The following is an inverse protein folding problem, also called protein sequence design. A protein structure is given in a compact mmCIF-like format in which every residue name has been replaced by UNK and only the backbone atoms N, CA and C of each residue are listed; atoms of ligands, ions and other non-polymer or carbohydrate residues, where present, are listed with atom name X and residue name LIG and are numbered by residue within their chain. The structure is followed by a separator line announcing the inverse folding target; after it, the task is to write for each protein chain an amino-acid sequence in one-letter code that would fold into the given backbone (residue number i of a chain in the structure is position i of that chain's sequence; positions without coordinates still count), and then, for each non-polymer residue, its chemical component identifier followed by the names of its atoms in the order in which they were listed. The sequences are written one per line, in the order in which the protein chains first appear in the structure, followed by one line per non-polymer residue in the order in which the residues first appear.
data_IF_657002227028
#
_entry.id   IF_657002227028
#
_cell.length_a   1.000
_cell.length_b   1.000
_cell.length_c   1.000
_cell.angle_alpha   90.00
_cell.angle_beta   90.00
_cell.angle_gamma   90.00
#
_symmetry.space_group_name_H-M   'P 1'
#
loop_
_entity.id
_entity.type
_entity.pdbx_description
1 polymer ?
#
# COMPACT_ATOMS: atom_id res chain seq x y z
N UNK A 1 9.82 5.37 -17.92
CA UNK A 1 10.76 5.89 -16.36
C UNK A 1 12.02 6.96 -17.14
N UNK A 2 12.30 6.44 -18.35
CA UNK A 2 13.65 7.02 -18.49
C UNK A 2 13.95 8.87 -19.22
N UNK A 3 12.52 8.87 -20.07
CA UNK A 3 12.67 9.89 -21.16
C UNK A 3 12.55 11.01 -19.50
N UNK A 4 12.03 10.59 -17.93
CA UNK A 4 11.78 11.93 -17.24
C UNK A 4 13.28 12.16 -16.05
N UNK A 5 13.71 10.98 -16.16
CA UNK A 5 15.31 11.14 -15.68
C UNK A 5 16.48 11.74 -16.27
N UNK A 6 15.93 11.89 -17.88
CA UNK A 6 16.64 12.49 -18.82
C UNK A 6 16.56 14.02 -18.22
N UNK A 7 15.32 14.77 -18.15
CA UNK A 7 14.51 15.68 -17.78
C UNK A 7 15.47 16.19 -16.79
N UNK A 8 15.03 15.49 -15.78
CA UNK A 8 15.98 16.04 -14.38
C UNK A 8 17.44 15.97 -13.99
N UNK A 9 18.05 15.21 -14.82
CA UNK A 9 20.10 15.15 -15.76
C UNK A 9 19.98 16.90 -15.68
N UNK A 10 18.74 17.72 -16.11
CA UNK A 10 19.32 19.17 -16.72
C UNK A 10 18.84 20.12 -15.59
N UNK A 11 18.44 19.60 -14.20
CA UNK A 11 17.98 20.71 -13.42
C UNK A 11 18.32 20.23 -12.00
N UNK A 12 18.99 18.73 -11.78
CA UNK A 12 19.46 17.85 -10.24
C UNK A 12 20.56 17.77 -10.37
N UNK A 13 21.60 17.87 -9.19
CA UNK A 13 23.07 17.21 -9.29
C UNK A 13 22.44 15.98 -9.40
N UNK A 14 23.84 15.13 -9.50
CA UNK A 14 24.01 13.77 -9.34
C UNK A 14 23.03 13.37 -8.17
N UNK A 15 23.73 13.62 -7.02
CA UNK A 15 23.34 13.47 -5.36
C UNK A 15 21.92 13.70 -5.36
N UNK A 16 21.27 14.35 -5.54
CA UNK A 16 20.05 15.15 -5.85
C UNK A 16 18.73 13.81 -6.42
N UNK A 17 19.88 13.62 -7.64
CA UNK A 17 18.57 12.49 -8.39
C UNK A 17 18.26 11.18 -7.89
N UNK A 18 19.57 11.15 -6.77
CA UNK A 18 19.47 9.40 -6.18
C UNK A 18 18.57 9.84 -5.10
N UNK A 19 18.66 10.98 -4.33
CA UNK A 19 17.76 11.55 -3.41
C UNK A 19 16.19 11.22 -4.13
N UNK A 20 15.99 11.83 -5.01
CA UNK A 20 14.21 11.61 -5.78
C UNK A 20 14.29 10.29 -5.95
N UNK A 21 15.41 9.53 -6.98
CA UNK A 21 14.85 8.28 -7.07
C UNK A 21 14.86 7.69 -6.24
N UNK A 22 15.16 7.79 -4.98
CA UNK A 22 14.64 6.59 -3.85
C UNK A 22 13.85 7.33 -3.28
N UNK A 23 13.33 8.32 -3.24
CA UNK A 23 12.24 8.92 -2.99
C UNK A 23 11.04 8.15 -3.43
N UNK A 24 11.29 7.78 -5.44
CA UNK A 24 9.72 7.71 -6.08
C UNK A 24 9.95 5.79 -6.03
N UNK A 25 11.37 5.38 -5.52
CA UNK A 25 11.06 3.93 -5.39
C UNK A 25 10.29 3.23 -4.38
N UNK A 26 10.73 4.33 -3.34
CA UNK A 26 10.12 3.96 -2.22
C UNK A 26 8.51 4.14 -1.54
N UNK A 27 8.20 5.51 -2.57
CA UNK A 27 6.70 5.46 -3.14
C UNK A 27 6.20 4.17 -3.79
N UNK A 28 7.22 3.74 -4.67
CA UNK A 28 6.30 2.77 -5.43
C UNK A 28 5.85 1.32 -4.46
N UNK A 29 7.40 1.00 -3.61
CA UNK A 29 7.27 -0.06 -2.69
C UNK A 29 5.80 0.11 -1.61
N UNK A 30 5.77 1.51 -1.33
CA UNK A 30 4.42 1.75 -0.21
C UNK A 30 3.12 1.42 -1.21
N UNK A 31 2.97 1.81 -2.23
CA UNK A 31 1.82 1.72 -3.05
C UNK A 31 1.57 0.13 -3.53
N UNK A 32 2.44 -0.44 -3.55
CA UNK A 32 2.48 -2.10 -4.05
C UNK A 32 2.18 -2.74 -2.58
N UNK A 33 2.72 -2.50 -1.56
CA UNK A 33 2.15 -3.01 -0.25
C UNK A 33 0.68 -2.58 0.18
N UNK A 34 0.21 -1.07 0.22
CA UNK A 34 -1.07 -0.63 0.14
C UNK A 34 -2.12 -1.84 -0.72
N UNK A 35 -1.26 -1.77 -2.55
CA UNK A 35 -2.67 -2.75 -2.98
C UNK A 35 -2.75 -4.15 -2.43
N UNK A 36 -1.47 -4.88 -2.37
CA UNK A 36 -1.20 -6.21 -2.16
C UNK A 36 -1.90 -6.32 -0.57
N UNK A 37 -2.00 -5.18 0.36
CA UNK A 37 -3.04 -5.24 1.65
C UNK A 37 -4.76 -5.45 0.93
N UNK A 38 -5.20 -4.32 0.16
CA UNK A 38 -6.23 -4.04 -0.15
C UNK A 38 -6.56 -5.74 -1.07
N UNK A 39 -6.00 -5.69 -1.68
CA UNK A 39 -6.36 -7.16 -2.83
C UNK A 39 -6.89 -8.62 -1.54
N UNK A 40 -6.00 -8.20 -0.35
CA UNK A 40 -5.82 -9.68 0.77
C UNK A 40 -6.92 -9.33 1.25
N UNK A 41 -6.91 -7.76 1.21
CA UNK A 41 -8.92 -7.92 2.20
C UNK A 41 -10.27 -8.32 1.42
N UNK A 42 -10.19 -7.45 -0.03
CA UNK A 42 -10.72 -8.28 -0.58
C UNK A 42 -11.23 -9.48 -0.80
N UNK A 43 -10.12 -10.03 -1.00
CA UNK A 43 -10.03 -11.74 -0.85
C UNK A 43 -10.40 -12.13 -0.16
N UNK A 44 -10.34 -11.88 1.13
CA UNK A 44 -10.74 -12.07 2.99
C UNK A 44 -12.05 -11.83 2.77
N UNK A 45 -12.85 -10.40 2.42
CA UNK A 45 -14.38 -10.26 2.23
C UNK A 45 -15.20 -10.96 1.41
N UNK A 46 -14.40 -11.54 0.26
CA UNK A 46 -15.07 -12.19 -0.44
C UNK A 46 -15.26 -14.06 -0.26
N UNK A 47 -13.96 -14.04 0.20
CA UNK A 47 -14.54 -15.76 1.04
C UNK A 47 -15.49 -15.45 2.28
N UNK A 48 -15.13 -14.32 3.11
CA UNK A 48 -16.32 -14.76 4.04
C UNK A 48 -17.94 -14.39 3.18
N UNK A 49 -18.01 -13.82 2.44
CA UNK A 49 -19.05 -13.60 1.94
C UNK A 49 -19.56 -15.08 1.25
N UNK A 50 -18.66 -15.46 0.37
CA UNK A 50 -19.07 -17.30 0.23
C UNK A 50 -19.32 -17.86 1.51
N UNK A 51 -18.80 -18.11 2.27
CA UNK A 51 -19.11 -18.89 3.48
C UNK A 51 -20.36 -18.86 4.07
N UNK A 52 -20.95 -17.06 3.81
CA UNK A 52 -22.42 -16.81 4.64
C UNK A 52 -23.33 -17.18 3.68
N UNK A 53 -23.03 -17.11 2.20
CA UNK A 53 -24.18 -17.49 1.27
C UNK A 53 -24.54 -19.19 1.51
N UNK A 54 -23.62 -19.81 1.66
CA UNK A 54 -23.70 -21.10 1.24
C UNK A 54 -24.16 -21.69 3.06
N UNK A 55 -23.67 -21.05 4.29
CA UNK A 55 -24.71 -21.32 5.53
C UNK A 55 -25.96 -20.78 5.32
N UNK A 56 -26.36 -19.77 4.39
CA UNK A 56 -28.26 -19.18 4.39
C UNK A 56 -28.20 -20.26 3.50
N UNK A 57 -27.62 -20.77 2.15
CA UNK A 57 -28.76 -21.76 1.44
C UNK A 57 -28.50 -22.92 2.41
N UNK A 58 -27.79 -23.40 3.11
CA UNK A 58 -28.38 -24.55 3.82
C UNK A 58 -29.36 -23.98 4.84
N UNK A 59 -29.36 -23.25 5.76
CA UNK A 59 -30.04 -23.05 6.47
C UNK A 59 -31.82 -22.48 6.21
N UNK A 60 -32.10 -22.04 4.40
CA UNK A 60 -32.96 -22.18 4.25
C UNK A 60 -33.45 -23.76 3.65
N UNK A 61 -32.58 -24.53 3.15
CA UNK A 61 -33.55 -25.85 3.12
C UNK A 61 -33.51 -26.73 4.17
N UNK A 62 -33.02 -26.31 5.30
CA UNK A 62 -33.37 -27.11 6.67
C UNK A 62 -33.79 -25.96 7.54
N UNK A 63 -35.08 -25.53 8.10
CA UNK A 63 -35.46 -24.57 9.03
C UNK A 63 -35.19 -24.92 10.18
N UNK A 64 -35.02 -26.28 10.66
CA UNK A 64 -34.55 -26.70 11.89
C UNK A 64 -33.54 -26.47 12.73
N UNK A 65 -32.22 -26.32 12.00
CA UNK A 65 -31.01 -26.68 12.54
C UNK A 65 -30.84 -25.61 13.90
N UNK A 66 -30.95 -26.25 14.67
CA UNK A 66 -30.24 -25.63 16.08
C UNK A 66 -29.02 -25.50 15.87
N UNK A 67 -28.47 -23.99 16.64
CA UNK A 67 -27.29 -23.71 17.15
C UNK A 67 -25.67 -24.77 17.05
N UNK A 68 -26.17 -25.79 17.61
CA UNK A 68 -25.15 -26.74 18.18
C UNK A 68 -24.96 -27.97 17.14
N UNK A 69 -26.07 -27.96 15.96
CA UNK A 69 -25.56 -28.66 14.83
C UNK A 69 -25.00 -28.32 14.00
N UNK A 70 -24.84 -27.01 13.55
CA UNK A 70 -24.22 -25.88 12.86
C UNK A 70 -22.77 -25.57 13.20
N UNK A 71 -22.59 -25.93 15.08
CA UNK A 71 -21.05 -25.95 15.39
C UNK A 71 -20.41 -27.21 15.11
N UNK A 72 -21.39 -28.07 14.82
CA UNK A 72 -20.91 -29.63 14.61
C UNK A 72 -21.07 -30.06 13.32
N UNK A 73 -21.57 -29.58 12.74
CA UNK A 73 -21.08 -29.65 11.00
C UNK A 73 -19.99 -28.98 10.66
N UNK A 74 -19.50 -27.56 11.31
CA UNK A 74 -18.67 -26.85 10.74
C UNK A 74 -17.72 -27.39 10.93
N UNK A 75 -17.20 -28.09 12.61
CA UNK A 75 -16.01 -28.35 12.83
C UNK A 75 -16.04 -30.23 12.43
N UNK A 76 -17.32 -30.98 11.97
CA UNK A 76 -17.13 -32.02 11.35
C UNK A 76 -16.60 -32.01 9.91
N UNK A 77 -16.95 -31.12 9.04
CA UNK A 77 -17.08 -31.37 7.64
C UNK A 77 -14.87 -30.76 7.51
N UNK A 78 -14.39 -31.58 6.73
CA UNK A 78 -13.30 -31.06 6.64
C UNK A 78 -13.00 -29.91 5.77
N UNK A 79 -13.95 -29.41 4.92
CA UNK A 79 -14.18 -28.09 4.00
C UNK A 79 -14.28 -26.53 4.63
N UNK A 80 -14.87 -26.52 5.86
CA UNK A 80 -15.45 -25.83 6.86
C UNK A 80 -14.06 -25.56 7.80
N UNK A 81 -13.44 -26.10 8.00
CA UNK A 81 -12.24 -26.36 8.61
C UNK A 81 -11.10 -25.67 7.79
N UNK A 82 -10.79 -26.23 6.59
CA UNK A 82 -10.06 -26.04 5.59
C UNK A 82 -9.71 -24.23 5.52
N UNK A 83 -11.37 -23.87 5.36
CA UNK A 83 -12.02 -22.83 5.21
C UNK A 83 -11.73 -21.62 6.09
N UNK A 84 -11.80 -22.21 7.83
CA UNK A 84 -11.34 -21.71 8.77
C UNK A 84 -9.72 -21.32 8.70
N UNK A 85 -8.73 -22.50 8.43
CA UNK A 85 -7.43 -22.13 8.61
C UNK A 85 -6.94 -21.05 7.36
N UNK A 86 -7.88 -21.13 6.40
CA UNK A 86 -7.67 -20.35 5.40
C UNK A 86 -7.96 -18.90 5.62
N UNK A 87 -9.34 -18.56 6.05
CA UNK A 87 -9.72 -17.34 6.93
C UNK A 87 -8.26 -16.69 7.56
N UNK A 88 -7.98 -18.00 9.23
CA UNK A 88 -7.16 -17.31 9.80
C UNK A 88 -5.36 -16.72 8.75
N UNK A 89 -5.07 -17.72 7.96
CA UNK A 89 -3.92 -17.54 7.43
C UNK A 89 -3.98 -16.21 6.72
N UNK A 90 -4.96 -15.89 5.99
CA UNK A 90 -5.39 -14.59 5.47
C UNK A 90 -5.34 -13.65 6.08
N UNK A 91 -6.07 -13.10 7.78
CA UNK A 91 -5.60 -12.47 8.45
C UNK A 91 -4.49 -12.37 8.97
N UNK A 92 -3.45 -13.08 9.26
CA UNK A 92 -2.42 -12.82 9.92
C UNK A 92 -1.29 -12.76 8.59
N UNK A 93 -1.69 -12.85 7.45
CA UNK A 93 -1.26 -12.21 6.33
C UNK A 93 -1.31 -10.95 5.46
N UNK A 94 -2.63 -10.77 6.12
CA UNK A 94 -3.31 -9.01 6.01
C UNK A 94 -2.42 -8.45 6.89
N UNK A 95 -2.25 -8.98 8.06
CA UNK A 95 -1.78 -7.97 9.35
C UNK A 95 0.23 -7.87 9.08
N UNK A 96 0.60 -9.05 8.17
CA UNK A 96 1.36 -8.85 8.52
C UNK A 96 2.09 -7.71 6.84
N UNK A 97 1.59 -7.71 6.09
CA UNK A 97 1.53 -6.91 4.88
C UNK A 97 1.21 -5.53 5.43
N UNK A 98 -0.05 -5.12 6.73
CA UNK A 98 0.10 -4.22 7.18
C UNK A 98 0.99 -3.38 7.58
N UNK A 99 1.73 -4.39 8.72
CA UNK A 99 3.12 -3.81 9.67
C UNK A 99 4.08 -3.35 8.62
N UNK A 100 4.21 -3.68 7.05
CA UNK A 100 5.32 -3.55 6.16
C UNK A 100 4.98 -2.23 5.29
N UNK A 101 3.42 -2.23 5.17
CA UNK A 101 2.93 -0.59 4.62
C UNK A 101 3.43 0.46 5.48
N UNK A 102 2.88 0.48 6.69
CA UNK A 102 2.96 1.53 7.92
C UNK A 102 4.56 1.80 7.87
N UNK A 103 5.28 0.08 7.83
CA UNK A 103 7.10 1.20 7.85
C UNK A 103 7.50 1.40 6.60
N UNK A 104 6.90 1.20 5.29
CA UNK A 104 7.36 1.55 4.22
C UNK A 104 6.96 2.96 4.22
N UNK A 105 5.46 3.67 4.45
CA UNK A 105 5.10 4.82 4.86
C UNK A 105 5.65 6.14 5.49
N UNK A 106 6.20 5.48 6.77
CA UNK A 106 7.39 6.05 7.34
C UNK A 106 8.32 6.47 6.84
N UNK A 107 9.12 5.07 6.41
CA UNK A 107 10.45 5.44 5.22
C UNK A 107 10.34 6.60 3.95
N UNK A 108 9.39 6.39 3.58
CA UNK A 108 9.02 7.53 2.63
C UNK A 108 8.09 8.58 2.77
N UNK A 109 7.94 8.88 4.25
CA UNK A 109 7.65 10.15 4.87
C UNK A 109 8.99 11.21 5.23
N UNK A 110 9.70 10.16 6.13
CA UNK A 110 11.14 10.53 6.72
C UNK A 110 11.89 10.81 5.37
N UNK A 111 11.80 10.26 4.12
CA UNK A 111 12.59 10.69 3.53
C UNK A 111 12.19 12.03 2.52
N UNK A 112 10.70 12.27 2.34
CA UNK A 112 10.23 13.41 2.03
C UNK A 112 10.08 14.71 2.72
N UNK A 113 10.35 14.17 3.87
CA UNK A 113 10.67 15.77 4.88
C UNK A 113 12.71 15.81 4.83
N UNK A 114 13.22 14.83 4.94
CA UNK A 114 14.30 14.77 4.64
C UNK A 114 15.04 15.96 3.16
N UNK A 115 14.24 15.73 2.14
CA UNK A 115 14.40 16.21 0.78
C UNK A 115 13.53 17.79 0.98
N UNK A 116 12.48 17.67 1.61
CA UNK A 116 12.34 19.24 1.78
C UNK A 116 13.21 20.40 2.82
N UNK A 117 13.46 19.49 4.09
CA UNK A 117 14.02 20.49 4.24
C UNK A 117 15.50 20.44 4.04
N UNK A 118 15.94 19.54 3.26
CA UNK A 118 17.31 19.73 2.25
C UNK A 118 17.16 20.86 0.97
N UNK A 119 15.90 20.78 0.97
CA UNK A 119 15.73 21.29 -0.50
C UNK A 119 16.61 23.20 -0.85
N UNK A 120 16.60 23.65 0.13
CA UNK A 120 17.12 24.84 -0.13
C UNK A 120 19.01 25.13 0.21
N UNK A 121 19.43 23.91 0.52
CA UNK A 121 20.65 23.28 0.38
C UNK A 121 21.14 22.99 -1.02
N UNK A 122 20.10 22.17 -1.33
CA UNK A 122 19.87 21.33 -2.72
C UNK A 122 20.20 21.74 -4.10
N UNK A 123 19.20 23.24 -4.32
CA UNK A 123 19.44 24.75 -5.13
C UNK A 123 19.32 25.63 -4.28
N UNK A 124 21.24 25.79 -3.92
CA UNK A 124 21.44 27.56 -3.52
C UNK A 124 21.09 28.38 -4.36
N UNK A 125 21.35 28.51 -5.58
CA UNK A 125 21.35 29.36 -6.29
C UNK A 125 19.73 29.91 -6.46
N UNK A 126 20.06 31.25 -7.49
CA UNK A 126 18.85 31.75 -8.23
C UNK A 126 18.20 30.70 -9.28
N UNK A 127 19.19 30.70 -9.80
CA UNK A 127 19.02 30.14 -11.29
C UNK A 127 18.41 28.36 -11.26
N UNK A 128 19.02 27.75 -10.21
CA UNK A 128 18.65 26.21 -9.76
C UNK A 128 17.13 26.36 -9.21
N UNK A 129 17.18 27.67 -8.53
CA UNK A 129 15.50 27.71 -8.30
C UNK A 129 14.27 27.23 -8.97
N UNK A 130 14.66 27.72 -10.47
CA UNK A 130 12.96 27.34 -11.42
C UNK A 130 13.46 25.70 -11.86
N UNK A 131 14.50 25.49 -11.79
CA UNK A 131 15.02 23.76 -12.15
C UNK A 131 13.86 23.17 -10.99
N UNK A 132 14.26 23.41 -9.57
CA UNK A 132 13.96 23.22 -8.26
C UNK A 132 12.30 23.16 -8.40
N UNK A 133 11.05 24.14 -8.86
CA UNK A 133 9.64 24.24 -8.67
C UNK A 133 9.11 23.30 -10.03
N UNK A 134 10.17 23.51 -11.63
CA UNK A 134 10.15 22.34 -12.24
C UNK A 134 9.86 20.57 -11.92
N UNK A 135 11.18 20.14 -11.40
CA UNK A 135 11.02 19.08 -10.40
C UNK A 135 9.79 18.84 -9.57
N UNK A 136 9.47 19.80 -8.77
CA UNK A 136 8.79 19.72 -7.90
C UNK A 136 7.10 19.54 -8.48
N UNK A 137 7.16 20.14 -9.66
CA UNK A 137 5.69 19.45 -10.57
C UNK A 137 5.61 18.71 -10.85
N UNK A 138 6.78 18.35 -11.71
CA UNK A 138 6.59 17.24 -12.12
C UNK A 138 6.70 15.39 -11.21
N UNK A 139 7.04 15.73 -10.00
CA UNK A 139 6.88 15.00 -8.88
C UNK A 139 5.51 14.62 -8.09
N UNK A 140 4.68 16.19 -8.42
CA UNK A 140 3.38 16.29 -7.99
C UNK A 140 2.36 15.65 -9.09
N UNK A 141 3.14 16.10 -10.13
CA UNK A 141 2.67 15.55 -11.13
C UNK A 141 1.82 14.00 -11.85
N UNK A 142 3.43 13.20 -11.42
CA UNK A 142 3.44 12.24 -12.04
C UNK A 142 3.42 10.78 -10.99
N UNK A 143 3.70 11.66 -9.83
CA UNK A 143 3.99 10.43 -8.97
C UNK A 143 3.22 10.90 -7.76
N UNK A 144 1.99 11.88 -7.74
CA UNK A 144 1.13 12.28 -6.77
C UNK A 144 2.07 12.81 -5.75
N UNK A 145 3.89 12.83 -5.84
CA UNK A 145 4.51 13.41 -4.39
C UNK A 145 4.34 15.03 -4.20
N UNK A 146 3.80 15.41 -3.14
CA UNK A 146 3.92 16.92 -2.65
C UNK A 146 5.23 17.50 -1.80
N UNK A 147 6.28 17.73 -2.44
CA UNK A 147 7.41 18.33 -1.99
C UNK A 147 7.23 19.64 -1.77
N UNK A 148 5.78 20.42 -1.47
CA UNK A 148 5.94 21.91 -1.42
C UNK A 148 5.75 21.89 0.14
N UNK A 149 5.15 21.22 0.66
CA UNK A 149 4.80 21.15 2.50
C UNK A 149 5.17 20.28 3.00
N UNK A 150 5.91 20.12 4.47
CA UNK A 150 5.73 18.96 4.89
C UNK A 150 4.81 18.10 5.54
N UNK A 151 3.50 18.96 5.51
CA UNK A 151 2.60 18.32 6.24
C UNK A 151 1.93 16.98 5.46
N UNK A 152 0.97 16.79 6.53
CA UNK A 152 0.79 15.01 6.71
C UNK A 152 -0.43 15.14 5.54
#
# INVERSE_FOLDING_TARGET
MDSLWKQLDRFADGPTKQMLQALVKRKLKYENYAVQCRRWQWASLVCFSLMCILLMFKSFNAPQASPQLILQEILGHTVYLCWIMASAFAYCTSYYFKKKEEKAEGEFHKLRCEIIQKSTDLWPQPEKWRARESVFHLMKHRYDINLYFESK
#
